data_IF_369489073396
#
_entry.id   IF_369489073396
#
_cell.length_a   1.000
_cell.length_b   1.000
_cell.length_c   1.000
_cell.angle_alpha   90.00
_cell.angle_beta   90.00
_cell.angle_gamma   90.00
#
_symmetry.space_group_name_H-M   'P 1'
#
loop_
_entity.id
_entity.type
_entity.pdbx_description
1 polymer ?
#
# COMPACT_ATOMS: atom_id res chain seq x y z
N UNK A 1 -35.89 41.07 8.30
CA UNK A 1 -34.24 40.93 7.99
C UNK A 1 -34.35 39.60 8.29
N UNK A 2 -34.68 38.16 7.47
CA UNK A 2 -34.50 36.93 7.91
C UNK A 2 -33.14 35.76 7.72
N UNK A 3 -32.95 35.92 9.08
CA UNK A 3 -31.42 35.15 9.33
C UNK A 3 -31.86 33.79 8.35
N UNK A 4 -30.99 33.56 7.67
CA UNK A 4 -30.33 31.97 6.81
C UNK A 4 -30.39 31.01 8.37
N UNK A 5 -30.67 29.86 7.91
CA UNK A 5 -30.45 29.13 8.82
C UNK A 5 -29.09 28.78 8.25
N UNK A 6 -27.90 28.35 9.86
CA UNK A 6 -26.58 27.79 9.36
C UNK A 6 -27.46 26.24 9.56
N UNK A 7 -26.43 26.04 7.77
CA UNK A 7 -26.11 24.61 7.82
C UNK A 7 -25.11 23.85 8.53
N UNK A 8 -26.25 23.07 8.91
CA UNK A 8 -25.29 21.79 9.80
C UNK A 8 -25.08 20.88 9.07
N UNK A 9 -23.75 21.76 8.95
CA UNK A 9 -22.66 20.56 9.26
C UNK A 9 -22.40 19.13 10.22
N UNK A 10 -23.23 18.61 10.47
CA UNK A 10 -23.25 17.61 11.09
C UNK A 10 -23.16 16.26 10.73
N UNK A 11 -21.82 16.21 10.04
CA UNK A 11 -21.40 15.16 9.72
C UNK A 11 -21.42 13.78 10.93
N UNK A 12 -22.44 12.96 11.40
CA UNK A 12 -22.69 12.25 12.72
C UNK A 12 -21.19 11.42 12.87
N UNK A 13 -20.55 11.48 13.95
CA UNK A 13 -19.77 10.66 14.85
C UNK A 13 -19.83 9.28 14.18
N UNK A 14 -21.00 9.04 13.63
CA UNK A 14 -21.16 7.29 12.99
C UNK A 14 -20.91 7.58 11.39
N UNK A 15 -20.20 8.08 10.63
CA UNK A 15 -20.06 7.77 9.57
C UNK A 15 -18.57 8.10 9.64
N UNK A 16 -17.84 8.53 10.30
CA UNK A 16 -16.27 8.58 10.75
C UNK A 16 -16.06 6.82 11.27
N UNK A 17 -17.25 6.27 11.99
CA UNK A 17 -16.75 4.61 12.80
C UNK A 17 -16.60 3.81 11.02
N UNK A 18 -15.17 3.42 11.18
CA UNK A 18 -14.16 2.68 9.98
C UNK A 18 -13.32 3.45 9.27
N UNK A 19 -13.51 5.01 8.74
CA UNK A 19 -12.34 5.55 8.06
C UNK A 19 -11.40 5.03 8.59
N UNK A 20 -10.21 4.95 7.86
CA UNK A 20 -8.80 5.13 7.99
C UNK A 20 -8.46 6.95 8.88
N UNK A 21 -8.39 6.78 9.83
CA UNK A 21 -7.61 8.24 10.24
C UNK A 21 -6.22 8.23 10.60
N UNK A 22 -5.35 9.25 10.49
CA UNK A 22 -3.92 9.76 10.72
C UNK A 22 -3.12 8.23 11.79
N UNK A 23 -4.13 8.46 12.48
CA UNK A 23 -3.67 7.43 14.05
C UNK A 23 -3.34 5.98 13.83
N UNK A 24 -4.97 5.67 12.35
CA UNK A 24 -4.42 4.18 12.59
C UNK A 24 -4.00 3.95 11.33
N UNK A 25 -3.57 4.37 10.77
CA UNK A 25 -2.67 3.97 9.29
C UNK A 25 -1.11 4.52 10.29
N UNK A 26 -1.11 5.19 11.15
CA UNK A 26 0.58 5.34 11.46
C UNK A 26 0.85 4.10 12.09
N UNK A 27 -0.82 4.07 13.43
CA UNK A 27 -0.45 2.78 14.27
C UNK A 27 0.03 1.00 13.43
N UNK A 28 -0.83 1.25 12.39
CA UNK A 28 -0.16 -0.38 11.49
C UNK A 28 0.78 0.21 11.04
N UNK A 29 1.62 1.35 10.28
CA UNK A 29 3.48 1.00 9.88
C UNK A 29 4.05 0.98 11.05
N UNK A 30 3.57 1.02 12.38
CA UNK A 30 4.61 1.19 13.40
C UNK A 30 4.40 -0.71 14.00
N UNK A 31 3.34 -1.45 14.25
CA UNK A 31 3.03 -2.45 14.18
C UNK A 31 3.65 -3.38 13.16
N UNK A 32 3.76 -2.59 11.80
CA UNK A 32 4.44 -3.69 10.82
C UNK A 32 5.68 -3.76 10.70
N UNK A 33 6.01 -2.45 11.27
CA UNK A 33 7.60 -2.23 11.42
C UNK A 33 8.27 -3.00 12.51
N UNK A 34 7.49 -3.54 13.28
CA UNK A 34 7.67 -4.28 14.60
C UNK A 34 7.79 -5.40 14.66
N UNK A 35 6.52 -6.56 13.48
CA UNK A 35 6.36 -7.83 13.68
C UNK A 35 7.24 -8.18 12.10
N UNK A 36 7.31 -7.29 11.18
CA UNK A 36 7.32 -7.74 10.07
C UNK A 36 8.33 -6.36 9.05
N UNK A 37 9.49 -6.36 9.33
CA UNK A 37 10.31 -5.17 9.34
C UNK A 37 10.75 -5.04 7.98
N UNK A 38 11.38 -6.20 7.59
CA UNK A 38 11.33 -6.67 5.57
C UNK A 38 10.17 -5.76 4.71
N UNK A 39 9.12 -6.42 5.35
CA UNK A 39 7.64 -5.94 4.33
C UNK A 39 7.61 -4.31 5.11
N UNK A 40 7.71 -3.77 6.09
CA UNK A 40 7.62 -2.44 6.39
C UNK A 40 8.57 -1.73 5.48
N UNK A 41 9.93 -2.03 5.21
CA UNK A 41 10.87 -1.44 4.17
C UNK A 41 10.76 -1.70 2.56
N UNK A 42 9.81 -2.76 2.44
CA UNK A 42 9.44 -2.58 0.79
C UNK A 42 7.99 -1.58 0.62
N UNK A 43 7.30 -1.40 1.63
CA UNK A 43 5.76 -0.52 1.75
C UNK A 43 6.42 0.82 1.53
N UNK A 44 7.44 0.97 2.56
CA UNK A 44 8.17 2.23 2.81
C UNK A 44 8.99 2.90 1.39
N UNK A 45 9.71 1.73 1.05
CA UNK A 45 10.80 2.13 0.07
C UNK A 45 10.09 2.19 -1.27
N UNK A 46 8.95 1.61 -1.98
CA UNK A 46 8.38 1.30 -2.88
C UNK A 46 7.67 2.55 -3.35
N UNK A 47 7.73 3.15 -4.60
CA UNK A 47 7.26 4.21 -5.09
C UNK A 47 6.03 5.12 -5.43
N UNK A 48 5.24 5.94 -5.08
CA UNK A 48 3.99 6.11 -5.34
C UNK A 48 2.91 5.79 -6.23
N UNK A 49 3.69 5.29 -7.44
CA UNK A 49 3.15 4.59 -8.88
C UNK A 49 3.01 3.13 -8.51
N UNK A 50 3.07 2.70 -7.62
CA UNK A 50 3.13 0.93 -7.11
C UNK A 50 2.40 1.09 -5.37
N UNK A 51 2.77 1.88 -4.80
CA UNK A 51 1.66 2.14 -3.17
C UNK A 51 1.61 3.37 -2.88
N UNK A 52 0.28 4.19 -2.82
CA UNK A 52 -0.07 5.35 -2.39
C UNK A 52 -1.11 5.55 -1.40
N UNK A 53 -0.97 6.59 -0.55
CA UNK A 53 -1.70 7.20 0.51
C UNK A 53 -2.87 8.50 0.00
N UNK A 54 -3.84 8.40 -0.18
CA UNK A 54 -4.36 9.91 -0.86
C UNK A 54 -4.91 10.37 0.76
N UNK A 55 -5.02 11.29 0.75
CA UNK A 55 -5.96 12.19 1.81
C UNK A 55 -6.59 12.99 1.12
N UNK A 56 -7.67 12.65 1.76
CA UNK A 56 -9.54 12.56 1.37
C UNK A 56 -9.85 13.50 2.31
N UNK A 57 -10.77 14.66 1.15
CA UNK A 57 -11.55 15.45 2.34
C UNK A 57 -12.60 14.89 2.85
N UNK A 58 -13.33 14.90 3.86
CA UNK A 58 -14.35 14.53 4.32
C UNK A 58 -15.35 15.66 4.19
N UNK A 59 -15.00 16.59 4.15
CA UNK A 59 -16.57 17.52 3.79
C UNK A 59 -17.10 18.01 2.14
N UNK A 60 -15.65 17.75 1.62
CA UNK A 60 -15.90 17.95 0.02
C UNK A 60 -15.80 16.56 -0.61
N UNK A 61 -15.76 15.24 -0.28
CA UNK A 61 -15.58 14.30 -0.75
C UNK A 61 -14.54 13.78 -2.10
N UNK A 62 -13.65 14.53 -1.77
CA UNK A 62 -12.68 15.07 -2.80
C UNK A 62 -11.36 13.97 -2.33
N UNK A 63 -10.18 13.89 -3.44
CA UNK A 63 -9.07 13.77 -2.67
C UNK A 63 -8.37 15.48 -3.05
N UNK A 64 -7.64 15.47 -1.53
CA UNK A 64 -7.04 16.74 -1.79
C UNK A 64 -5.42 16.63 -2.06
N UNK A 65 -4.82 15.51 -1.56
CA UNK A 65 -3.33 15.07 -2.65
C UNK A 65 -3.27 13.44 -1.96
N UNK A 66 -2.22 13.29 -2.69
CA UNK A 66 -1.62 11.62 -2.68
C UNK A 66 -0.09 12.34 -2.61
N UNK A 67 0.22 11.06 -1.68
CA UNK A 67 1.61 10.78 -1.36
C UNK A 67 2.74 9.12 -1.24
N UNK A 68 4.10 9.28 -1.09
CA UNK A 68 3.91 7.87 -1.14
C UNK A 68 4.34 7.74 0.27
N UNK A 69 4.30 6.50 1.07
CA UNK A 69 4.56 5.94 2.61
C UNK A 69 5.17 6.56 3.49
N UNK A 70 6.24 6.93 2.44
CA UNK A 70 8.02 7.45 2.86
C UNK A 70 7.59 8.81 3.13
N UNK A 71 6.81 10.06 1.90
CA UNK A 71 6.60 11.03 2.68
C UNK A 71 5.54 11.07 3.57
N UNK A 72 4.02 10.36 3.85
CA UNK A 72 3.09 10.39 4.70
C UNK A 72 4.26 10.45 6.19
N UNK A 73 5.18 9.38 6.44
CA UNK A 73 5.92 9.24 7.77
C UNK A 73 6.34 10.50 7.79
N UNK A 74 7.19 10.94 6.97
CA UNK A 74 8.46 12.01 7.10
C UNK A 74 6.86 13.07 7.26
N UNK A 75 5.73 13.28 7.35
CA UNK A 75 5.01 14.43 7.11
C UNK A 75 4.15 14.35 8.68
N UNK A 76 4.47 13.20 8.86
CA UNK A 76 3.06 12.62 9.85
C UNK A 76 2.73 14.09 10.86
N UNK A 77 3.64 14.98 11.08
CA UNK A 77 3.33 15.51 12.46
C UNK A 77 2.54 17.02 11.49
N UNK A 78 2.99 17.18 10.52
CA UNK A 78 1.85 18.50 9.61
C UNK A 78 0.39 18.33 9.13
N UNK A 79 0.61 16.86 8.74
CA UNK A 79 -0.71 16.37 8.50
C UNK A 79 -1.92 16.83 8.99
N UNK A 80 -2.94 17.19 8.28
CA UNK A 80 -4.48 17.76 8.69
C UNK A 80 -4.95 16.04 9.20
N UNK A 81 -5.91 16.52 10.72
CA UNK A 81 -6.20 15.23 11.62
C UNK A 81 -7.46 14.81 11.78
N UNK A 82 -8.44 16.18 11.72
CA UNK A 82 -9.85 15.87 12.22
C UNK A 82 -10.83 16.18 10.73
N UNK A 83 -10.82 16.56 9.47
CA UNK A 83 -11.22 17.31 8.63
C UNK A 83 -10.88 16.36 7.01
N UNK A 84 -10.12 15.33 7.38
CA UNK A 84 -9.50 14.53 6.07
C UNK A 84 -9.65 12.84 6.95
N UNK A 85 -9.53 11.82 5.84
CA UNK A 85 -9.93 10.35 5.87
C UNK A 85 -8.06 10.05 5.40
N UNK A 86 -7.63 9.12 5.43
CA UNK A 86 -6.82 8.50 4.26
C UNK A 86 -7.01 7.09 3.42
N UNK A 87 -6.75 6.81 2.32
CA UNK A 87 -6.96 5.69 1.83
C UNK A 87 -5.66 5.12 1.30
N UNK A 88 -5.11 3.84 1.44
CA UNK A 88 -3.70 3.48 1.11
C UNK A 88 -4.51 2.17 0.05
N UNK A 89 -3.69 2.82 -1.12
CA UNK A 89 -3.62 1.69 -2.17
C UNK A 89 -2.71 1.01 -2.46
N UNK A 90 -2.16 -0.13 -2.69
CA UNK A 90 -1.53 -1.14 -3.53
C UNK A 90 -1.74 -1.72 -4.72
N UNK A 91 -0.68 -1.42 -5.74
CA UNK A 91 -0.48 -2.69 -6.57
C UNK A 91 -0.09 -3.95 -6.41
N UNK A 92 -1.10 -5.22 -6.69
CA UNK A 92 -0.82 -5.99 -6.46
C UNK A 92 -0.56 -7.30 -7.72
N UNK A 93 -0.08 -7.99 -7.59
CA UNK A 93 -0.18 -9.28 -8.87
C UNK A 93 -0.99 -10.49 -8.21
N UNK A 94 -2.38 -10.89 -8.83
CA UNK A 94 -2.46 -12.39 -8.24
C UNK A 94 -2.29 -13.57 -9.54
N UNK A 95 -1.95 -14.85 -8.85
CA UNK A 95 -1.55 -16.05 -9.87
C UNK A 95 -2.89 -16.40 -9.79
N UNK A 96 -2.68 -17.68 -11.08
CA UNK A 96 -3.83 -18.08 -10.66
C UNK A 96 -3.18 -19.62 -10.19
N UNK A 97 -4.01 -19.86 -9.26
CA UNK A 97 -3.87 -21.80 -8.62
C UNK A 97 -4.22 -22.42 -9.47
N UNK A 98 -3.66 -23.73 -9.47
CA UNK A 98 -4.22 -24.87 -9.76
C UNK A 98 -5.56 -25.56 -9.64
N UNK A 99 -5.91 -24.99 -8.11
CA UNK A 99 -7.78 -25.45 -7.58
C UNK A 99 -8.58 -24.42 -8.26
N UNK A 100 -8.31 -23.15 -9.40
CA UNK A 100 -9.34 -22.48 -9.70
C UNK A 100 -8.38 -21.92 -11.02
N UNK A 101 -8.17 -22.52 -12.23
CA UNK A 101 -7.89 -22.29 -13.55
C UNK A 101 -7.79 -21.32 -14.41
N UNK A 102 -9.05 -20.82 -13.81
CA UNK A 102 -9.87 -20.02 -15.01
C UNK A 102 -9.30 -18.16 -14.50
N UNK A 103 -8.10 -18.14 -13.36
CA UNK A 103 -8.51 -16.92 -12.61
C UNK A 103 -6.38 -16.39 -13.01
N UNK A 104 -5.76 -16.12 -13.84
CA UNK A 104 -5.26 -15.32 -14.35
C UNK A 104 -5.74 -13.68 -14.09
N UNK A 105 -5.87 -13.59 -12.53
CA UNK A 105 -6.16 -12.23 -12.28
C UNK A 105 -5.30 -10.90 -12.32
N UNK A 106 -4.07 -10.91 -12.64
CA UNK A 106 -3.62 -10.09 -13.43
C UNK A 106 -2.75 -8.85 -12.27
N UNK A 107 -2.71 -7.37 -12.91
CA UNK A 107 -2.15 -6.51 -12.30
C UNK A 107 -3.85 -5.69 -11.92
N UNK A 108 -3.75 -5.76 -10.53
CA UNK A 108 -5.03 -5.22 -9.75
C UNK A 108 -4.66 -4.42 -8.48
N UNK A 109 -5.51 -3.23 -8.30
CA UNK A 109 -5.28 -2.39 -7.18
C UNK A 109 -6.38 -2.82 -6.06
N UNK A 110 -5.54 -3.05 -4.82
CA UNK A 110 -6.06 -3.42 -3.83
C UNK A 110 -6.00 -1.21 -2.68
N UNK A 111 -7.45 -1.60 -2.19
CA UNK A 111 -7.60 -0.66 -1.64
C UNK A 111 -7.73 -0.61 0.50
N UNK A 112 -7.38 -0.34 1.04
CA UNK A 112 -7.89 0.14 2.27
C UNK A 112 -8.39 1.05 2.35
N UNK A 113 -9.56 1.79 2.66
CA UNK A 113 -10.46 3.08 2.71
C UNK A 113 -10.69 2.70 4.19
N UNK A 114 -10.72 1.59 4.90
CA UNK A 114 -11.56 1.50 6.43
C UNK A 114 -9.84 0.54 6.72
N UNK A 115 -10.22 1.05 8.62
CA UNK A 115 -9.57 0.76 9.51
C UNK A 115 -9.58 -0.78 9.55
N UNK A 116 -10.17 -1.51 9.62
CA UNK A 116 -10.54 -2.73 9.19
C UNK A 116 -9.98 -3.45 8.01
N UNK A 117 -9.50 -2.63 6.86
CA UNK A 117 -9.24 -3.34 5.77
C UNK A 117 -7.34 -3.24 5.78
N UNK A 118 -7.05 -2.78 7.34
CA UNK A 118 -5.86 -2.20 7.08
C UNK A 118 -5.14 -3.95 7.60
N UNK A 119 -4.81 -4.57 6.63
CA UNK A 119 -3.97 -6.11 7.21
C UNK A 119 -2.77 -5.76 6.04
N UNK A 120 -2.13 -7.12 6.70
CA UNK A 120 -0.70 -7.45 6.04
C UNK A 120 -1.23 -8.94 5.17
N UNK A 121 -1.86 -9.16 4.70
CA UNK A 121 -2.49 -10.63 4.24
C UNK A 121 -1.78 -10.17 2.33
N UNK A 122 -2.48 -8.49 2.83
CA UNK A 122 -2.01 -8.48 0.81
C UNK A 122 -0.40 -8.71 0.65
N UNK A 123 0.60 -8.41 1.17
CA UNK A 123 1.84 -8.61 1.54
C UNK A 123 2.39 -9.50 0.32
N UNK A 124 1.48 -10.35 -0.02
CA UNK A 124 2.46 -11.29 -0.92
C UNK A 124 2.23 -11.34 -2.46
N UNK A 125 0.80 -10.56 -2.34
CA UNK A 125 0.28 -10.06 -3.96
C UNK A 125 1.19 -8.99 -4.27
N UNK A 126 1.15 -7.82 -3.36
CA UNK A 126 2.06 -6.75 -3.80
C UNK A 126 3.80 -6.65 -4.00
N UNK A 127 4.24 -8.10 -3.71
CA UNK A 127 5.76 -8.21 -3.96
C UNK A 127 5.70 -9.40 -4.96
N UNK A 128 4.55 -9.93 -5.26
CA UNK A 128 4.79 -10.57 -6.92
C UNK A 128 4.24 -9.34 -8.01
N UNK A 129 3.36 -7.61 -7.02
CA UNK A 129 3.47 -7.32 -8.09
C UNK A 129 4.94 -6.36 -8.45
N UNK A 130 5.50 -6.04 -7.30
CA UNK A 130 7.02 -5.80 -7.18
C UNK A 130 8.07 -6.79 -8.58
N UNK A 131 7.38 -8.09 -8.36
CA UNK A 131 8.14 -9.07 -9.14
C UNK A 131 8.08 -8.65 -10.80
N UNK A 132 6.71 -8.69 -10.82
CA UNK A 132 6.03 -8.34 -12.15
C UNK A 132 6.33 -7.15 -12.96
N UNK A 133 6.21 -6.14 -12.19
CA UNK A 133 6.49 -4.89 -12.49
C UNK A 133 7.95 -4.41 -13.30
N UNK A 134 8.91 -5.16 -12.17
CA UNK A 134 10.40 -5.14 -12.37
C UNK A 134 10.72 -5.93 -13.24
N UNK A 135 9.95 -7.22 -13.77
CA UNK A 135 10.69 -7.94 -14.95
C UNK A 135 9.63 -7.11 -16.82
N UNK A 136 8.58 -6.57 -16.44
CA UNK A 136 8.21 -6.07 -17.44
C UNK A 136 8.90 -4.76 -17.77
N UNK A 137 9.28 -3.98 -17.25
CA UNK A 137 9.87 -3.03 -17.31
C UNK A 137 11.82 -3.33 -17.56
N UNK A 138 12.19 -4.22 -17.58
CA UNK A 138 13.76 -4.83 -17.42
C UNK A 138 13.88 -5.57 -17.98
N UNK A 139 12.64 -6.62 -18.68
CA UNK A 139 13.16 -7.64 -19.62
C UNK A 139 14.08 -8.89 -18.33
N UNK A 140 13.88 -8.83 -17.41
CA UNK A 140 14.30 -9.53 -16.68
C UNK A 140 13.89 -9.75 -15.17
N UNK A 141 14.36 -11.13 -14.31
CA UNK A 141 13.60 -11.37 -13.09
C UNK A 141 14.23 -9.91 -12.10
N UNK A 142 12.95 -9.95 -10.98
CA UNK A 142 13.67 -9.01 -9.83
C UNK A 142 15.00 -9.44 -9.39
N UNK A 143 15.52 -8.86 -8.72
CA UNK A 143 17.00 -9.16 -8.29
C UNK A 143 17.50 -8.46 -7.39
N UNK A 144 17.75 -8.78 -5.65
CA UNK A 144 18.29 -7.90 -4.77
C UNK A 144 19.94 -7.92 -5.01
N UNK A 145 20.21 -7.27 -5.71
CA UNK A 145 21.24 -6.04 -6.37
C UNK A 145 21.04 -4.64 -5.08
N UNK A 146 22.33 -4.26 -5.69
CA UNK A 146 23.36 -3.19 -4.74
C UNK A 146 22.27 -2.08 -4.78
N UNK A 147 22.02 -1.85 -5.71
CA UNK A 147 20.19 -0.57 -6.26
C UNK A 147 18.87 -1.13 -5.65
N UNK A 148 18.53 -2.03 -5.91
CA UNK A 148 17.37 -2.56 -4.91
C UNK A 148 17.47 -3.01 -3.67
N UNK A 149 18.74 -2.90 -2.99
CA UNK A 149 18.56 -3.10 -1.56
C UNK A 149 18.76 -1.77 -0.98
N UNK A 150 19.70 -0.56 -1.92
CA UNK A 150 19.28 0.11 -1.57
C UNK A 150 18.42 1.43 -1.17
N UNK A 151 17.11 1.01 -2.35
CA UNK A 151 16.16 1.59 -2.55
C UNK A 151 15.10 1.12 -1.77
N UNK A 152 15.36 0.11 -1.03
CA UNK A 152 14.19 -0.19 -0.28
C UNK A 152 14.54 -0.52 1.77
N UNK A 153 16.08 -0.19 1.35
CA UNK A 153 16.97 0.16 2.75
C UNK A 153 16.83 -1.51 3.30
N UNK A 154 17.49 -2.20 2.42
CA UNK A 154 17.42 -3.68 3.20
C UNK A 154 19.00 -4.18 3.56
N UNK A 155 18.16 -4.80 4.85
CA UNK A 155 19.59 -5.49 5.75
C UNK A 155 19.60 -6.83 5.51
N UNK A 156 20.64 -7.67 5.49
CA UNK A 156 20.94 -8.87 4.96
C UNK A 156 20.24 -9.90 5.30
N UNK A 157 19.55 -9.36 6.67
CA UNK A 157 18.48 -10.60 7.36
C UNK A 157 17.05 -10.13 6.13
N UNK A 158 16.91 -8.99 5.97
CA UNK A 158 15.56 -8.75 5.18
C UNK A 158 15.81 -9.96 3.66
N UNK A 159 17.21 -9.25 3.10
CA UNK A 159 17.59 -10.29 1.86
C UNK A 159 17.03 -11.57 1.84
N UNK A 160 17.70 -12.07 3.40
CA UNK A 160 17.87 -13.75 3.59
C UNK A 160 16.23 -13.83 3.81
N UNK A 161 14.87 -13.41 4.18
CA UNK A 161 14.11 -13.81 4.81
C UNK A 161 13.12 -13.73 3.16
N UNK A 162 13.03 -12.54 2.46
CA UNK A 162 12.49 -12.09 1.40
C UNK A 162 12.55 -12.75 0.00
N UNK A 163 14.49 -13.49 0.01
CA UNK A 163 14.56 -14.28 -1.16
C UNK A 163 13.73 -15.28 -2.15
N UNK A 164 13.62 -16.27 -1.03
CA UNK A 164 12.61 -17.25 -1.49
C UNK A 164 11.40 -17.07 -2.00
N UNK A 165 10.53 -15.99 -1.28
CA UNK A 165 9.29 -15.87 -1.95
C UNK A 165 9.66 -14.87 -3.64
N UNK A 166 10.29 -14.04 -3.43
CA UNK A 166 10.96 -13.81 -4.69
C UNK A 166 11.50 -14.84 -5.72
N UNK A 167 12.07 -15.79 -6.01
CA UNK A 167 12.24 -16.75 -6.68
C UNK A 167 11.50 -17.20 -6.94
N UNK A 168 9.90 -17.89 -6.04
CA UNK A 168 8.97 -18.04 -6.37
C UNK A 168 8.10 -17.50 -7.12
N UNK A 169 8.29 -16.41 -6.93
CA UNK A 169 7.31 -15.37 -7.72
C UNK A 169 7.74 -14.93 -9.74
N UNK A 170 9.42 -15.22 -9.65
CA UNK A 170 10.20 -15.25 -10.40
C UNK A 170 10.14 -16.06 -11.38
N UNK A 171 10.02 -17.19 -10.61
CA UNK A 171 9.85 -18.61 -11.34
C UNK A 171 8.30 -18.62 -12.06
N UNK A 172 7.54 -18.54 -11.42
CA UNK A 172 5.53 -18.27 -11.89
C UNK A 172 5.51 -17.08 -12.94
N UNK A 173 6.33 -16.23 -12.58
CA UNK A 173 5.96 -15.17 -13.81
C UNK A 173 6.83 -15.81 -15.18
N UNK A 174 7.79 -16.37 -15.12
CA UNK A 174 8.74 -17.13 -16.30
C UNK A 174 7.89 -17.86 -17.01
N UNK A 175 6.81 -18.87 -16.19
CA UNK A 175 5.71 -19.61 -17.39
C UNK A 175 4.75 -18.71 -17.70
N UNK A 176 4.26 -17.87 -17.39
CA UNK A 176 3.44 -17.19 -17.88
C UNK A 176 3.80 -15.73 -19.07
N UNK A 177 5.20 -16.06 -19.60
CA UNK A 177 5.29 -15.61 -20.87
C UNK A 177 5.45 -13.99 -20.84
N UNK A 178 5.62 -13.52 -19.50
CA UNK A 178 5.64 -11.91 -19.14
C UNK A 178 7.49 -11.58 -19.48
#
# INVERSE_FOLDING_TARGET
MTRKPASDCALGLNELDGLILKCNLWKFLKVLRAQNSSAYKMIVGSSVSTIWIEIWSKENNNVISTCSVAQFVATLKTLPSKAVAYRIYFRTYTFSTQDSPEKVLGDSIWVATRREHLSFNIFPQFLAYICFDYRRRNAVPFEFNRDTIRAYALARKDVTLLAPMIAEYNELLKTMNI
#
